data_IF_420183897641
#
_entry.id   IF_420183897641
#
_cell.length_a   1.000
_cell.length_b   1.000
_cell.length_c   1.000
_cell.angle_alpha   90.00
_cell.angle_beta   90.00
_cell.angle_gamma   90.00
#
_symmetry.space_group_name_H-M   'P 1'
#
loop_
_entity.id
_entity.type
_entity.pdbx_description
1 polymer ?
#
# COMPACT_ATOMS: atom_id res chain seq x y z
N UNK A 1 -4.00 -12.84 -16.40
CA UNK A 1 -2.43 -12.85 -17.33
C UNK A 1 -3.19 -13.77 -18.97
N UNK A 2 -3.71 -14.90 -18.71
CA UNK A 2 -4.51 -15.19 -19.66
C UNK A 2 -5.83 -13.96 -20.51
N UNK A 3 -6.45 -13.53 -20.35
CA UNK A 3 -7.13 -12.65 -20.42
C UNK A 3 -6.65 -11.72 -21.42
N UNK A 4 -5.36 -10.94 -20.47
CA UNK A 4 -4.15 -9.97 -20.89
C UNK A 4 -3.70 -10.61 -22.36
N UNK A 5 -3.15 -11.52 -22.15
CA UNK A 5 -2.18 -12.37 -23.99
C UNK A 5 -3.20 -12.40 -24.77
N UNK A 6 -4.93 -12.32 -24.65
CA UNK A 6 -5.67 -12.84 -25.72
C UNK A 6 -6.07 -10.83 -26.24
N UNK A 7 -6.16 -10.62 -25.28
CA UNK A 7 -6.28 -8.76 -25.53
C UNK A 7 -5.68 -7.80 -26.56
N UNK A 8 -4.41 -8.46 -25.91
CA UNK A 8 -3.34 -7.75 -26.69
C UNK A 8 -2.52 -8.85 -27.88
N UNK A 9 -3.46 -9.88 -28.39
CA UNK A 9 -2.81 -10.33 -29.50
C UNK A 9 -1.89 -11.14 -29.80
N UNK A 10 -1.24 -11.44 -27.93
CA UNK A 10 0.08 -12.40 -27.40
C UNK A 10 -0.29 -13.35 -27.91
N UNK A 11 -1.09 -14.30 -28.11
CA UNK A 11 -1.34 -16.17 -27.79
C UNK A 11 -0.47 -16.41 -28.95
N UNK A 12 0.22 -17.79 -28.25
CA UNK A 12 1.26 -17.80 -29.16
C UNK A 12 2.64 -17.46 -28.94
N UNK A 13 2.62 -16.36 -28.88
CA UNK A 13 4.16 -15.73 -28.74
C UNK A 13 5.43 -16.81 -27.84
N UNK A 14 6.78 -16.38 -28.47
CA UNK A 14 7.91 -17.17 -27.40
C UNK A 14 7.40 -16.77 -25.89
N UNK A 15 8.21 -17.39 -24.69
CA UNK A 15 8.22 -17.58 -23.63
C UNK A 15 8.16 -16.03 -23.49
N UNK A 16 7.10 -15.43 -22.84
CA UNK A 16 7.32 -13.82 -22.16
C UNK A 16 8.02 -14.05 -20.87
N UNK A 17 9.27 -12.83 -20.67
CA UNK A 17 9.54 -12.58 -19.21
C UNK A 17 8.32 -11.79 -18.49
N UNK A 18 8.44 -11.74 -17.34
CA UNK A 18 7.67 -11.25 -16.68
C UNK A 18 8.81 -11.05 -15.15
N UNK A 19 8.23 -9.20 -14.74
CA UNK A 19 8.49 -8.92 -13.59
C UNK A 19 7.35 -8.91 -12.99
N UNK A 20 7.41 -9.66 -11.39
CA UNK A 20 6.37 -9.83 -10.65
C UNK A 20 6.22 -8.83 -9.63
N UNK A 21 5.40 -7.65 -9.59
CA UNK A 21 5.63 -6.29 -8.72
C UNK A 21 4.92 -7.07 -7.53
N UNK A 22 4.98 -7.44 -6.46
CA UNK A 22 4.50 -8.11 -5.29
C UNK A 22 5.08 -7.34 -3.98
N UNK A 23 3.60 -6.56 -3.63
CA UNK A 23 3.95 -5.52 -2.65
C UNK A 23 3.51 -6.03 -1.12
N UNK A 24 4.57 -6.75 -0.83
CA UNK A 24 3.89 -7.44 0.37
C UNK A 24 5.87 -7.77 1.02
N UNK A 25 5.74 -7.57 2.15
CA UNK A 25 7.17 -7.91 2.92
C UNK A 25 6.99 -9.78 2.63
N UNK A 26 8.68 -9.77 1.41
CA UNK A 26 9.10 -10.62 1.34
C UNK A 26 10.99 -11.19 1.71
N UNK A 27 10.91 -12.22 2.19
CA UNK A 27 11.93 -12.76 2.10
C UNK A 27 12.66 -13.35 1.09
N UNK A 28 13.45 -12.26 0.25
CA UNK A 28 14.27 -12.71 -1.11
C UNK A 28 15.16 -13.44 -1.14
N UNK A 29 15.28 -14.50 -1.46
CA UNK A 29 15.95 -15.45 -0.94
C UNK A 29 17.29 -15.55 -2.82
N UNK A 30 16.36 -15.22 -3.65
CA UNK A 30 16.97 -14.73 -5.23
C UNK A 30 16.22 -14.15 -6.17
N UNK A 31 16.54 -13.24 -6.69
CA UNK A 31 15.97 -12.44 -7.66
C UNK A 31 14.27 -12.92 -8.20
N UNK A 32 14.35 -14.52 -8.57
CA UNK A 32 12.87 -15.01 -9.28
C UNK A 32 12.05 -15.57 -7.72
N UNK A 33 12.79 -15.73 -6.51
CA UNK A 33 12.41 -16.54 -5.51
C UNK A 33 11.98 -15.60 -4.37
N UNK A 34 10.80 -15.09 -3.85
CA UNK A 34 10.16 -14.42 -2.45
C UNK A 34 9.69 -15.32 -1.78
N UNK A 35 9.88 -15.86 -0.29
CA UNK A 35 8.90 -16.26 0.59
C UNK A 35 8.18 -15.17 1.32
N UNK A 36 6.55 -14.75 1.41
CA UNK A 36 6.21 -13.94 2.11
C UNK A 36 6.14 -14.50 3.62
N UNK A 37 6.30 -13.21 4.08
CA UNK A 37 6.75 -13.06 5.61
C UNK A 37 5.02 -13.17 6.41
N UNK A 38 4.29 -11.98 5.94
CA UNK A 38 3.18 -11.87 6.11
C UNK A 38 2.14 -11.01 5.41
N UNK A 39 0.89 -10.77 5.80
CA UNK A 39 -0.13 -9.86 4.82
C UNK A 39 0.14 -9.00 5.74
N UNK A 40 -0.19 -7.63 5.15
CA UNK A 40 -0.64 -6.52 5.07
C UNK A 40 -1.82 -5.78 4.44
N UNK A 41 -2.33 -4.54 4.44
CA UNK A 41 -2.99 -4.33 3.29
C UNK A 41 -4.55 -4.30 3.83
N UNK A 42 -5.12 -5.67 4.51
CA UNK A 42 -6.06 -6.03 4.74
C UNK A 42 -6.18 -7.22 4.07
N UNK A 43 -5.37 -8.18 3.18
CA UNK A 43 -5.21 -9.42 2.68
C UNK A 43 -5.09 -10.33 4.01
N UNK A 44 -5.43 -11.64 4.01
CA UNK A 44 -5.84 -12.63 4.83
C UNK A 44 -5.68 -14.40 3.98
N UNK A 45 -5.04 -13.97 2.74
CA UNK A 45 -5.32 -15.04 2.18
C UNK A 45 -4.31 -16.41 2.59
N UNK A 46 -4.84 -17.77 2.97
CA UNK A 46 -4.54 -18.84 3.67
C UNK A 46 -3.48 -19.50 2.60
N UNK A 47 -2.14 -20.03 3.52
CA UNK A 47 -1.91 -20.81 2.84
C UNK A 47 -0.68 -20.33 1.74
N UNK A 48 -0.46 -18.79 1.89
CA UNK A 48 0.34 -18.19 1.14
C UNK A 48 1.87 -17.68 2.03
N UNK A 49 1.57 -17.47 3.04
CA UNK A 49 2.37 -17.33 4.36
C UNK A 49 3.48 -18.23 4.44
N UNK A 50 4.51 -17.90 4.44
CA UNK A 50 6.18 -18.99 4.02
C UNK A 50 6.08 -19.85 3.38
N UNK A 51 5.14 -19.22 1.81
CA UNK A 51 5.11 -20.19 0.79
C UNK A 51 6.10 -19.44 -0.08
N UNK A 52 7.04 -19.32 -1.09
CA UNK A 52 7.30 -18.59 -2.09
C UNK A 52 5.91 -18.52 -3.24
N UNK A 53 6.11 -16.90 -3.31
CA UNK A 53 5.15 -16.86 -4.62
C UNK A 53 5.15 -16.68 -5.76
N UNK A 54 6.26 -17.09 -6.21
CA UNK A 54 6.67 -17.14 -7.70
C UNK A 54 5.96 -18.31 -8.31
N UNK A 55 6.64 -19.50 -6.93
CA UNK A 55 6.34 -20.91 -7.22
C UNK A 55 5.12 -21.06 -7.48
N UNK A 56 4.16 -20.78 -6.22
CA UNK A 56 2.70 -20.48 -6.52
C UNK A 56 2.17 -19.82 -7.85
N UNK A 57 1.97 -18.77 -8.24
CA UNK A 57 2.27 -18.31 -9.48
C UNK A 57 2.26 -19.23 -10.61
N UNK A 58 3.94 -19.73 -10.42
CA UNK A 58 3.97 -20.46 -11.59
C UNK A 58 3.56 -21.92 -11.84
N UNK A 59 2.71 -22.62 -10.47
CA UNK A 59 1.51 -23.28 -10.34
C UNK A 59 0.63 -23.62 -11.03
N UNK A 60 0.16 -21.85 -10.59
CA UNK A 60 -1.46 -21.49 -10.36
C UNK A 60 -1.40 -21.37 -12.56
N UNK A 61 -0.34 -20.57 -12.89
CA UNK A 61 -0.09 -20.87 -14.44
C UNK A 61 -0.15 -22.50 -15.03
N UNK A 62 0.21 -23.28 -14.64
CA UNK A 62 0.83 -24.61 -15.23
C UNK A 62 -0.39 -25.42 -14.50
N UNK A 63 -1.58 -25.34 -13.60
CA UNK A 63 -2.97 -25.74 -13.63
C UNK A 63 -3.80 -25.55 -14.63
N UNK A 64 -3.37 -24.01 -15.07
CA UNK A 64 -4.52 -23.63 -16.13
C UNK A 64 -4.17 -24.21 -17.35
N UNK A 65 -3.04 -24.18 -18.00
CA UNK A 65 -1.86 -25.10 -18.65
C UNK A 65 -2.89 -26.27 -19.18
N UNK A 66 -3.18 -27.16 -18.07
CA UNK A 66 -3.80 -28.73 -18.08
C UNK A 66 -5.17 -28.34 -18.40
N UNK A 67 -5.76 -27.56 -17.87
CA UNK A 67 -6.94 -27.39 -17.92
C UNK A 67 -7.99 -27.03 -19.16
N UNK A 68 -6.95 -26.94 -20.88
CA UNK A 68 -7.67 -26.47 -21.84
C UNK A 68 -8.30 -27.44 -22.85
N UNK A 69 -9.91 -27.42 -22.93
CA UNK A 69 -10.33 -28.37 -23.52
C UNK A 69 -10.06 -28.78 -24.78
N UNK A 70 -8.85 -28.11 -25.56
CA UNK A 70 -8.64 -28.31 -27.21
C UNK A 70 -7.04 -29.32 -27.06
N UNK A 71 -7.02 -30.30 -25.93
CA UNK A 71 -6.03 -30.91 -26.23
C UNK A 71 -5.57 -32.25 -26.87
N UNK A 72 -5.33 -32.08 -27.81
CA UNK A 72 -4.64 -33.16 -28.52
C UNK A 72 -3.09 -33.39 -28.46
N UNK A 73 -2.55 -34.54 -28.38
CA UNK A 73 -1.36 -35.31 -27.62
C UNK A 73 -0.48 -34.71 -28.74
N UNK A 74 0.38 -33.61 -28.32
CA UNK A 74 2.19 -33.64 -28.89
C UNK A 74 3.23 -32.46 -29.15
N UNK A 75 1.92 -31.35 -28.34
CA UNK A 75 2.80 -30.31 -27.80
C UNK A 75 1.62 -29.08 -26.81
N UNK A 76 2.77 -28.77 -25.72
CA UNK A 76 1.56 -28.26 -24.81
C UNK A 76 1.53 -26.97 -25.66
N UNK A 77 0.33 -26.49 -26.01
CA UNK A 77 0.02 -25.08 -26.40
C UNK A 77 -0.68 -24.76 -25.28
N UNK A 78 0.32 -23.83 -24.30
CA UNK A 78 0.45 -22.96 -23.09
C UNK A 78 -0.06 -21.89 -24.12
N UNK A 79 -1.39 -21.91 -23.84
CA UNK A 79 -2.07 -20.30 -23.52
C UNK A 79 -1.19 -18.93 -22.95
N UNK A 80 -0.88 -18.99 -22.37
CA UNK A 80 0.36 -18.71 -21.57
C UNK A 80 1.30 -19.42 -21.02
N UNK A 81 2.76 -18.89 -21.98
CA UNK A 81 3.87 -19.46 -21.70
C UNK A 81 4.79 -18.48 -21.29
N UNK A 82 5.10 -18.07 -19.96
CA UNK A 82 5.43 -16.98 -18.40
C UNK A 82 6.51 -17.89 -18.07
N UNK A 83 7.66 -16.52 -17.92
CA UNK A 83 8.71 -16.97 -17.28
C UNK A 83 8.94 -15.19 -16.67
N UNK A 84 8.77 -16.19 -14.77
CA UNK A 84 8.69 -15.18 -13.91
C UNK A 84 10.35 -15.16 -13.67
N UNK A 85 10.98 -13.90 -14.42
CA UNK A 85 12.62 -13.66 -14.27
C UNK A 85 12.72 -12.89 -12.92
N UNK A 86 11.99 -12.00 -12.56
CA UNK A 86 12.10 -11.11 -11.08
C UNK A 86 10.45 -11.45 -9.99
N UNK A 87 10.84 -11.01 -8.75
CA UNK A 87 9.75 -10.52 -7.78
C UNK A 87 10.49 -9.46 -7.44
N UNK A 88 9.65 -8.11 -7.32
CA UNK A 88 10.00 -6.74 -6.27
C UNK A 88 9.04 -6.49 -5.91
N UNK A 89 9.25 -5.51 -4.62
CA UNK A 89 8.53 -4.65 -4.52
C UNK A 89 8.27 -3.83 -4.96
N UNK A 90 6.98 -2.88 -4.83
CA UNK A 90 6.58 -1.87 -5.78
C UNK A 90 7.30 -0.37 -5.41
N UNK A 91 7.82 -0.21 -4.49
CA UNK A 91 8.83 0.86 -4.34
C UNK A 91 9.90 0.82 -4.84
N UNK A 92 10.67 -0.31 -5.12
CA UNK A 92 11.84 -0.86 -5.98
C UNK A 92 11.59 -0.79 -7.45
N UNK A 93 10.06 -1.35 -7.68
CA UNK A 93 9.31 -0.78 -9.48
C UNK A 93 9.57 0.41 -9.56
N UNK A 94 9.25 0.84 -8.56
CA UNK A 94 9.22 3.00 -8.74
C UNK A 94 10.46 3.60 -8.51
N UNK A 95 10.98 3.32 -7.99
CA UNK A 95 12.94 3.67 -8.05
C UNK A 95 13.68 3.28 -9.56
N UNK A 96 13.33 2.03 -10.10
CA UNK A 96 14.13 1.47 -11.13
C UNK A 96 12.79 2.05 -12.33
N UNK A 97 11.64 2.65 -12.39
CA UNK A 97 11.24 2.95 -13.48
C UNK A 97 11.41 4.50 -13.24
N UNK A 98 11.76 5.17 -12.39
CA UNK A 98 11.98 6.52 -12.88
C UNK A 98 13.61 6.74 -13.02
N UNK A 99 14.67 5.66 -12.02
CA UNK A 99 15.90 5.63 -12.58
C UNK A 99 16.16 5.20 -14.08
N UNK A 100 15.43 5.23 -14.69
CA UNK A 100 15.75 4.90 -16.18
C UNK A 100 15.36 5.72 -16.80
N UNK A 101 14.95 6.63 -16.82
CA UNK A 101 14.90 8.35 -17.17
C UNK A 101 15.75 9.03 -16.22
N UNK A 102 16.07 9.13 -15.37
CA UNK A 102 16.38 9.92 -14.54
C UNK A 102 17.65 9.12 -13.52
N UNK A 103 18.95 8.88 -13.89
CA UNK A 103 19.69 8.38 -13.80
C UNK A 103 20.52 8.76 -12.12
N UNK A 104 20.11 10.11 -11.78
CA UNK A 104 20.26 10.56 -10.23
C UNK A 104 19.24 10.15 -9.19
N UNK A 105 18.14 9.09 -9.63
CA UNK A 105 17.06 8.38 -8.75
C UNK A 105 17.21 7.58 -8.03
N UNK A 106 17.75 7.46 -6.57
CA UNK A 106 18.28 6.76 -5.28
C UNK A 106 17.14 6.60 -4.57
N UNK A 107 15.95 6.83 -4.42
CA UNK A 107 15.07 6.41 -3.01
C UNK A 107 13.35 6.14 -4.08
N UNK A 108 12.78 5.59 -4.01
CA UNK A 108 11.37 5.05 -4.36
C UNK A 108 10.44 5.25 -3.29
N UNK A 109 9.46 6.23 -3.24
CA UNK A 109 8.67 6.07 -2.25
C UNK A 109 7.20 5.80 -2.85
N UNK A 110 6.18 5.20 -1.48
CA UNK A 110 4.96 5.01 -2.25
C UNK A 110 4.23 5.50 -1.31
N UNK A 111 3.16 6.56 -1.40
CA UNK A 111 2.41 6.81 -0.88
C UNK A 111 0.58 6.96 -1.36
N UNK A 112 0.22 6.00 -0.36
CA UNK A 112 -0.96 5.31 -1.19
C UNK A 112 -2.18 4.61 -0.17
N UNK A 113 -2.24 3.73 -0.76
CA UNK A 113 -3.13 2.39 0.81
C UNK A 113 -2.36 2.18 1.67
N UNK A 114 -1.29 2.13 1.38
CA UNK A 114 0.28 1.45 2.59
C UNK A 114 1.02 2.90 2.05
N UNK A 115 2.20 2.84 2.67
CA UNK A 115 3.32 3.62 2.80
C UNK A 115 4.44 2.45 2.66
N UNK A 116 5.64 2.87 1.69
CA UNK A 116 6.54 2.28 2.19
C UNK A 116 7.77 2.77 1.30
N UNK A 117 9.44 3.26 1.56
CA UNK A 117 10.21 3.24 0.68
C UNK A 117 11.41 2.40 0.29
N UNK A 118 12.23 2.19 -0.81
CA UNK A 118 13.50 1.87 -0.74
C UNK A 118 14.31 2.86 -0.92
N UNK A 119 15.59 2.49 -1.51
CA UNK A 119 16.83 3.36 -1.76
C UNK A 119 17.84 2.72 -2.25
N UNK A 120 18.56 2.89 -2.94
CA UNK A 120 20.58 2.56 -3.14
C UNK A 120 21.48 2.90 -1.69
N UNK A 121 21.57 1.16 -1.21
CA UNK A 121 22.66 1.56 -0.31
C UNK A 121 23.90 0.71 -0.85
N UNK A 122 25.02 0.80 -0.16
CA UNK A 122 26.36 0.66 -0.01
C UNK A 122 26.66 -0.90 0.26
N UNK A 123 27.03 -1.69 -0.35
CA UNK A 123 27.42 -3.34 0.68
C UNK A 123 27.70 -3.40 1.47
N UNK A 124 28.73 -2.36 2.19
CA UNK A 124 29.75 -2.51 2.96
C UNK A 124 28.54 -1.81 4.26
N UNK A 125 27.52 -1.32 4.03
CA UNK A 125 26.41 -1.45 4.66
C UNK A 125 25.42 -1.94 5.49
N UNK A 126 25.53 -3.28 4.94
CA UNK A 126 24.59 -4.15 4.73
C UNK A 126 25.43 -5.71 5.78
N UNK A 127 25.45 -5.73 6.52
CA UNK A 127 26.31 -6.76 7.66
C UNK A 127 25.21 -8.46 7.02
N UNK A 128 24.36 -7.86 7.19
CA UNK A 128 23.07 -9.56 6.80
C UNK A 128 23.85 -10.03 5.41
N UNK A 129 24.47 -9.16 4.33
CA UNK A 129 24.86 -9.48 2.99
C UNK A 129 26.28 -10.45 3.15
N UNK A 130 27.07 -9.58 4.03
CA UNK A 130 28.69 -10.08 4.28
C UNK A 130 29.06 -11.72 3.93
N UNK A 131 27.78 -12.87 4.25
CA UNK A 131 28.20 -14.13 4.05
C UNK A 131 28.44 -14.80 2.82
N UNK A 132 27.25 -13.95 1.75
CA UNK A 132 27.48 -14.00 0.33
C UNK A 132 28.82 -13.66 -0.04
N UNK A 133 29.57 -13.10 0.19
CA UNK A 133 31.09 -12.53 -0.40
C UNK A 133 30.59 -11.38 -1.76
N UNK A 134 29.51 -11.06 -1.88
CA UNK A 134 28.80 -9.85 -3.04
C UNK A 134 29.95 -9.18 -3.38
N UNK A 135 31.01 -8.51 -2.07
CA UNK A 135 31.88 -7.76 -2.67
C UNK A 135 33.29 -8.61 -3.39
N UNK A 136 33.07 -9.57 -3.77
CA UNK A 136 34.20 -10.33 -4.41
C UNK A 136 33.86 -10.50 -5.96
N UNK A 137 32.56 -10.53 -6.58
CA UNK A 137 32.17 -10.46 -8.07
C UNK A 137 32.54 -9.54 -8.16
N UNK A 138 31.94 -9.43 -10.27
CA UNK A 138 31.84 -8.08 -10.53
C UNK A 138 31.38 -7.08 -10.69
N UNK A 139 29.84 -7.01 -9.90
CA UNK A 139 28.71 -6.12 -9.80
C UNK A 139 28.76 -5.08 -9.24
N UNK A 140 28.35 -4.11 -9.38
CA UNK A 140 28.08 -3.15 -8.37
C UNK A 140 28.05 -3.08 -7.17
N UNK A 141 28.88 -2.38 -6.02
CA UNK A 141 28.73 -3.21 -5.16
C UNK A 141 27.99 -1.98 -3.90
N UNK A 142 26.51 -1.66 -4.93
CA UNK A 142 25.14 -1.13 -4.23
C UNK A 142 24.03 -2.27 -4.68
N UNK A 143 23.03 -2.21 -3.39
CA UNK A 143 22.07 -3.41 -3.47
C UNK A 143 20.99 -2.11 -2.74
N UNK A 144 19.56 -2.27 -3.65
CA UNK A 144 18.21 -1.78 -3.32
C UNK A 144 17.62 -2.22 -2.36
N UNK A 145 17.75 -1.01 -0.88
CA UNK A 145 16.87 -1.85 0.16
C UNK A 145 15.90 -1.58 0.66
N UNK A 146 14.38 -2.45 0.31
CA UNK A 146 13.60 -2.19 0.87
C UNK A 146 13.20 -2.50 1.80
N UNK A 147 12.77 -1.04 2.90
CA UNK A 147 12.70 -0.88 4.30
C UNK A 147 11.78 -1.67 4.64
N UNK A 148 10.69 -1.72 4.22
CA UNK A 148 9.66 -2.57 4.36
C UNK A 148 9.05 -0.94 5.91
N UNK A 149 9.18 0.08 5.88
CA UNK A 149 9.20 0.84 6.94
C UNK A 149 8.14 0.73 7.40
N UNK A 150 7.11 0.72 7.42
CA UNK A 150 5.71 0.61 7.48
C UNK A 150 5.85 -0.25 9.04
N UNK A 151 6.70 -0.64 9.52
CA UNK A 151 6.75 -1.55 10.40
C UNK A 151 7.79 -0.69 11.75
N UNK A 152 7.62 0.61 11.46
CA UNK A 152 8.96 1.55 12.18
C UNK A 152 7.93 1.86 13.46
N UNK A 153 8.39 2.10 14.49
CA UNK A 153 7.52 1.97 16.09
C UNK A 153 6.88 0.73 16.21
N UNK A 154 6.34 -0.15 15.85
CA UNK A 154 6.39 -1.14 16.28
C UNK A 154 6.64 -2.05 17.52
N UNK A 155 7.97 -1.82 17.75
CA UNK A 155 8.45 -1.86 18.86
C UNK A 155 8.58 -1.11 20.23
N UNK A 156 7.34 0.24 19.83
CA UNK A 156 7.04 1.33 21.19
C UNK A 156 8.35 2.23 20.90
N UNK A 157 8.67 2.28 20.14
CA UNK A 157 9.93 4.11 19.13
C UNK A 157 9.50 4.93 18.71
N UNK A 158 7.26 4.55 18.34
CA UNK A 158 7.31 5.57 18.34
C UNK A 158 5.88 6.02 19.11
N UNK A 159 5.97 5.73 20.71
CA UNK A 159 5.02 5.79 21.26
C UNK A 159 4.43 6.85 21.96
N UNK A 160 5.52 7.82 21.46
CA UNK A 160 5.29 9.08 22.31
C UNK A 160 5.26 10.18 21.51
N UNK A 161 4.60 9.91 20.44
CA UNK A 161 3.89 10.61 19.46
C UNK A 161 2.61 10.23 18.97
N UNK A 162 2.15 8.75 19.41
CA UNK A 162 0.85 8.28 19.17
C UNK A 162 0.06 8.88 19.96
N UNK A 163 -1.39 9.17 19.27
CA UNK A 163 -2.36 9.40 20.25
C UNK A 163 -3.30 8.25 20.60
N UNK A 164 -4.09 8.96 21.17
CA UNK A 164 -5.36 7.89 21.81
C UNK A 164 -6.23 7.31 20.47
N UNK A 165 -6.33 8.40 19.22
CA UNK A 165 -7.04 8.58 17.75
C UNK A 165 -5.76 7.08 16.79
N UNK A 166 -4.70 7.06 17.02
CA UNK A 166 -3.81 6.55 16.71
C UNK A 166 -3.95 4.56 17.08
N UNK A 167 -4.30 4.92 18.47
CA UNK A 167 -3.95 3.68 19.00
C UNK A 167 -5.52 2.80 19.03
N UNK A 168 -6.96 3.52 18.93
CA UNK A 168 -7.76 3.26 18.47
C UNK A 168 -7.68 2.68 17.12
N UNK A 169 -7.32 3.65 16.27
CA UNK A 169 -7.11 2.94 14.85
C UNK A 169 -6.73 1.54 14.86
N UNK A 170 -5.22 1.34 15.77
CA UNK A 170 -4.49 0.31 15.89
C UNK A 170 -5.07 -0.59 16.14
N UNK A 171 -5.93 -1.05 16.95
CA UNK A 171 -6.69 -1.86 18.06
C UNK A 171 -7.80 -2.46 17.26
N UNK A 172 -8.48 -1.79 15.96
CA UNK A 172 -9.64 -2.04 14.91
C UNK A 172 -9.30 -2.54 13.77
N UNK A 173 -7.77 -2.80 13.55
CA UNK A 173 -7.23 -3.29 12.29
C UNK A 173 -7.22 -4.98 12.65
N UNK A 174 -6.80 -5.47 11.47
CA UNK A 174 -6.77 -7.09 11.30
C UNK A 174 -5.24 -7.21 11.93
N UNK A 175 -4.77 -6.47 12.57
CA UNK A 175 -2.90 -6.48 12.98
C UNK A 175 -2.95 -5.55 13.78
N UNK A 176 -3.37 -5.29 15.21
CA UNK A 176 -3.18 -4.84 15.89
C UNK A 176 -1.75 -4.49 16.65
N UNK A 177 -1.11 -3.42 17.00
CA UNK A 177 0.20 -3.50 17.04
C UNK A 177 1.33 -3.47 16.19
N UNK A 178 0.76 -3.82 14.98
CA UNK A 178 1.90 -4.06 13.80
C UNK A 178 1.57 -3.06 12.58
N UNK A 179 2.36 -2.60 12.02
CA UNK A 179 2.51 -1.45 11.14
C UNK A 179 2.63 -0.01 11.47
N UNK A 180 2.74 0.53 12.52
CA UNK A 180 2.37 1.52 13.59
C UNK A 180 2.70 2.73 12.26
N UNK A 181 3.89 2.73 11.93
CA UNK A 181 3.86 4.20 11.22
C UNK A 181 2.79 4.00 9.49
N UNK A 182 3.19 2.94 8.93
CA UNK A 182 1.84 2.53 8.24
C UNK A 182 0.84 3.32 8.88
N UNK A 183 0.18 2.66 9.75
CA UNK A 183 -1.30 3.44 10.20
C UNK A 183 -1.36 4.65 10.12
N UNK A 184 0.00 5.74 11.03
CA UNK A 184 0.15 7.39 10.95
C UNK A 184 -0.51 8.11 9.77
N UNK A 185 0.29 7.82 8.64
CA UNK A 185 0.19 8.15 7.34
C UNK A 185 -0.32 7.30 6.21
N UNK A 186 -0.48 6.31 5.85
CA UNK A 186 -1.24 5.65 5.19
C UNK A 186 -2.73 6.47 4.59
N UNK A 187 -3.01 6.34 3.21
CA UNK A 187 -4.11 6.53 2.84
C UNK A 187 -5.54 5.80 2.91
N UNK A 188 -5.15 4.53 3.74
CA UNK A 188 -6.20 3.18 4.23
C UNK A 188 -6.77 3.89 5.66
N UNK A 189 -5.90 4.90 6.67
CA UNK A 189 -6.38 4.88 7.88
C UNK A 189 -6.20 6.21 8.16
N UNK A 190 -5.59 7.27 7.12
CA UNK A 190 -6.40 8.72 7.46
C UNK A 190 -7.65 9.11 7.58
N UNK A 191 -7.91 8.43 6.49
CA UNK A 191 -9.83 8.80 6.90
C UNK A 191 -10.22 9.02 8.16
N UNK A 192 -9.72 7.41 9.01
CA UNK A 192 -10.45 6.77 9.73
C UNK A 192 -9.79 7.79 11.31
N UNK A 193 -8.38 7.78 11.27
CA UNK A 193 -7.99 8.84 12.18
C UNK A 193 -8.86 10.38 12.30
N UNK A 194 -9.52 11.15 10.79
CA UNK A 194 -10.44 12.01 11.05
C UNK A 194 -11.26 11.73 11.38
N UNK A 195 -12.34 10.65 11.00
CA UNK A 195 -13.46 9.99 11.72
C UNK A 195 -13.19 10.46 13.69
N UNK A 196 -12.57 9.40 13.73
CA UNK A 196 -12.63 8.76 15.37
C UNK A 196 -11.93 10.74 16.01
N UNK A 197 -11.50 11.86 15.66
CA UNK A 197 -11.61 12.87 15.84
C UNK A 197 -12.67 13.68 15.96
N UNK A 198 -13.23 13.63 14.79
CA UNK A 198 -14.71 14.41 14.80
C UNK A 198 -15.96 13.74 15.28
N UNK A 199 -15.56 12.36 15.40
CA UNK A 199 -16.62 11.63 16.85
C UNK A 199 -16.55 12.06 17.94
N UNK A 200 -15.13 12.27 18.17
CA UNK A 200 -14.78 13.01 19.96
C UNK A 200 -15.06 14.19 19.66
N UNK A 201 -15.34 14.97 19.02
CA UNK A 201 -15.19 16.50 18.81
C UNK A 201 -16.89 16.14 19.09
N UNK A 202 -17.72 15.54 18.46
CA UNK A 202 -18.97 15.80 18.43
C UNK A 202 -19.67 15.32 19.36
N UNK A 203 -18.87 14.27 20.29
CA UNK A 203 -19.38 13.75 21.55
C UNK A 203 -19.53 14.52 22.77
N UNK A 204 -18.13 15.88 22.48
CA UNK A 204 -18.01 17.66 23.30
C UNK A 204 -19.22 18.49 23.12
N UNK A 205 -20.25 18.55 21.86
CA UNK A 205 -21.08 18.89 21.27
C UNK A 205 -20.26 20.36 20.66
N UNK A 206 -19.02 20.26 20.19
CA UNK A 206 -18.57 21.34 19.65
C UNK A 206 -18.18 21.22 17.82
N UNK A 207 -18.77 20.24 17.34
CA UNK A 207 -19.82 19.75 16.11
C UNK A 207 -20.63 19.16 16.44
N UNK A 208 -21.35 19.69 14.81
CA UNK A 208 -22.66 18.92 14.80
C UNK A 208 -24.10 18.44 15.16
N UNK A 209 -23.21 19.90 16.09
CA UNK A 209 -24.95 19.83 17.28
C UNK A 209 -24.81 18.63 18.32
N UNK A 210 -23.77 17.90 18.10
CA UNK A 210 -23.34 16.46 19.69
C UNK A 210 -24.47 15.86 18.50
N UNK A 211 -24.83 14.92 17.47
CA UNK A 211 -25.01 14.32 16.69
C UNK A 211 -23.84 13.28 16.37
N UNK A 212 -23.74 12.28 16.70
CA UNK A 212 -22.50 11.48 16.48
C UNK A 212 -22.83 9.44 15.29
N UNK A 213 -24.24 9.92 15.50
CA UNK A 213 -25.29 8.87 14.74
C UNK A 213 -24.44 8.58 13.46
N UNK A 214 -24.28 9.18 12.62
CA UNK A 214 -23.43 9.37 11.07
C UNK A 214 -21.74 9.02 11.32
N UNK A 215 -21.31 9.86 12.13
CA UNK A 215 -19.90 9.92 12.66
C UNK A 215 -19.00 8.34 12.66
N UNK A 216 -20.50 7.92 13.83
CA UNK A 216 -19.62 6.83 14.82
C UNK A 216 -19.54 5.50 13.59
N UNK A 217 -20.15 5.43 12.29
CA UNK A 217 -19.33 4.31 11.24
C UNK A 217 -18.28 4.83 11.12
N UNK A 218 -18.05 3.19 11.55
CA UNK A 218 -16.50 3.07 10.71
C UNK A 218 -16.03 3.41 9.29
N UNK A 219 -15.02 3.92 8.56
CA UNK A 219 -15.07 4.23 7.41
C UNK A 219 -15.88 4.66 6.37
N UNK A 220 -16.67 5.57 7.41
CA UNK A 220 -17.74 6.12 6.66
C UNK A 220 -17.10 7.61 6.08
N UNK A 221 -16.08 7.79 6.40
CA UNK A 221 -14.64 9.16 6.33
C UNK A 221 -13.82 8.36 5.27
N UNK A 222 -13.79 8.10 4.14
CA UNK A 222 -12.42 8.18 3.50
C UNK A 222 -11.47 8.63 3.23
N UNK A 223 -10.35 8.40 2.98
CA UNK A 223 -9.36 9.34 2.85
C UNK A 223 -9.47 10.27 1.45
N UNK A 224 -10.30 9.58 0.16
CA UNK A 224 -10.79 10.41 -0.69
C UNK A 224 -11.61 11.89 0.01
N UNK A 225 -12.06 11.80 0.58
CA UNK A 225 -12.97 13.41 1.50
C UNK A 225 -11.96 14.17 2.34
N UNK A 226 -10.77 13.28 2.57
CA UNK A 226 -9.81 14.48 3.18
C UNK A 226 -9.35 14.89 2.23
N UNK A 227 -8.61 14.52 1.11
CA UNK A 227 -8.26 15.26 -0.45
C UNK A 227 -9.17 16.48 -0.70
N UNK A 228 -10.07 16.02 -0.87
CA UNK A 228 -11.51 16.88 -1.48
C UNK A 228 -11.43 18.27 -0.93
N UNK A 229 -11.61 17.49 0.74
CA UNK A 229 -11.70 18.91 1.58
C UNK A 229 -10.63 19.85 1.83
N UNK A 230 -9.61 19.61 1.87
CA UNK A 230 -8.20 20.43 1.42
C UNK A 230 -8.20 20.90 0.31
N UNK A 231 -8.17 19.88 -0.83
CA UNK A 231 -8.28 21.21 -2.27
C UNK A 231 -9.27 22.01 -2.52
N UNK A 232 -10.11 22.21 -1.76
CA UNK A 232 -11.55 23.06 -1.63
C UNK A 232 -10.63 24.43 -1.09
N UNK A 233 -10.08 24.45 -0.03
CA UNK A 233 -9.09 25.45 0.67
C UNK A 233 -8.48 26.40 -0.23
N UNK A 234 -8.00 26.14 -1.26
CA UNK A 234 -7.47 26.85 -2.17
C UNK A 234 -8.22 27.49 -3.41
N UNK A 235 -9.44 27.23 -2.96
CA UNK A 235 -10.56 28.13 -3.94
C UNK A 235 -11.36 29.03 -3.49
N UNK A 236 -11.00 29.98 -3.24
CA UNK A 236 -11.80 31.47 -2.71
C UNK A 236 -13.04 31.89 -2.91
N UNK A 237 -13.77 31.23 -3.91
CA UNK A 237 -14.82 31.29 -4.34
C UNK A 237 -15.88 31.03 -3.82
N UNK A 238 -16.18 29.78 -3.37
CA UNK A 238 -16.66 29.24 -3.08
C UNK A 238 -16.59 28.12 -1.45
N UNK A 239 -16.16 28.85 -0.26
CA UNK A 239 -15.68 28.26 0.90
C UNK A 239 -16.82 27.15 1.16
N UNK A 240 -16.14 25.69 1.43
CA UNK A 240 -17.01 24.38 2.42
C UNK A 240 -18.14 24.32 1.12
N UNK A 241 -18.23 24.56 0.02
CA UNK A 241 -19.38 24.25 -0.73
C UNK A 241 -19.45 22.19 -0.81
N UNK A 242 -17.78 21.67 -0.77
CA UNK A 242 -17.71 20.40 -1.16
C UNK A 242 -17.63 19.83 -0.07
N UNK A 243 -17.24 20.51 1.11
CA UNK A 243 -17.16 19.94 2.68
C UNK A 243 -18.50 19.86 2.87
N UNK A 244 -19.75 20.72 3.19
CA UNK A 244 -21.10 20.52 3.23
C UNK A 244 -21.73 19.56 2.71
N UNK A 245 -21.16 19.47 1.27
CA UNK A 245 -21.93 18.22 0.14
C UNK A 245 -21.35 16.89 0.86
N UNK A 246 -19.92 16.40 1.43
CA UNK A 246 -19.62 15.36 1.62
C UNK A 246 -20.40 15.04 3.36
N UNK A 247 -20.63 16.23 3.94
CA UNK A 247 -21.30 15.95 5.48
C UNK A 247 -22.01 15.43 5.28
N UNK A 248 -23.53 16.07 4.12
CA UNK A 248 -24.44 15.25 3.33
C UNK A 248 -24.59 14.01 3.34
N UNK A 249 -23.67 13.99 2.50
CA UNK A 249 -23.20 12.35 1.80
C UNK A 249 -23.17 11.31 2.94
N UNK A 250 -22.27 11.74 3.78
CA UNK A 250 -22.20 10.96 5.03
C UNK A 250 -22.98 11.12 5.98
N UNK A 251 -23.91 11.49 6.14
CA UNK A 251 -25.55 11.81 6.54
C UNK A 251 -25.88 12.51 7.95
N UNK A 252 -24.59 13.61 7.70
CA UNK A 252 -25.09 14.70 8.57
C UNK A 252 -25.73 15.96 7.99
N UNK A 253 -27.26 16.03 8.82
CA UNK A 253 -28.59 16.68 7.21
C UNK A 253 -28.15 18.02 7.52
N UNK A 254 -27.54 18.85 8.66
CA UNK A 254 -27.46 20.16 8.48
C UNK A 254 -26.30 20.58 9.06
N UNK A 255 -25.11 20.31 8.27
CA UNK A 255 -23.94 20.96 8.36
C UNK A 255 -23.89 22.72 8.39
N UNK A 256 -23.44 22.91 9.88
CA UNK A 256 -23.29 24.20 9.91
C UNK A 256 -21.51 25.23 9.04
N UNK A 257 -21.74 26.13 8.95
CA UNK A 257 -20.45 26.61 8.27
C UNK A 257 -18.84 26.65 9.42
N UNK A 258 -19.17 26.80 10.77
CA UNK A 258 -18.63 26.34 12.16
C UNK A 258 -18.53 24.68 11.79
N UNK A 259 -18.89 24.09 11.77
CA UNK A 259 -18.60 22.54 11.53
C UNK A 259 -17.66 22.53 10.32
N UNK A 260 -18.04 22.68 9.15
CA UNK A 260 -16.95 22.91 7.93
C UNK A 260 -15.98 23.01 8.19
N UNK A 261 -15.15 24.37 9.14
CA UNK A 261 -14.14 24.71 9.32
C UNK A 261 -13.85 24.33 10.41
N UNK A 262 -14.33 23.49 11.20
CA UNK A 262 -13.69 22.41 11.98
C UNK A 262 -13.20 20.79 11.74
N UNK A 263 -13.80 20.58 10.77
CA UNK A 263 -13.65 19.29 9.77
C UNK A 263 -12.03 19.59 8.81
N UNK A 264 -12.72 20.74 8.75
CA UNK A 264 -11.18 21.63 7.17
C UNK A 264 -9.86 21.27 8.07
N UNK A 265 -10.11 22.03 9.01
CA UNK A 265 -9.49 22.05 10.12
C UNK A 265 -8.30 20.55 11.01
N UNK A 266 -9.40 19.95 11.11
CA UNK A 266 -8.78 18.25 11.66
C UNK A 266 -8.66 17.38 10.83
N UNK A 267 -9.05 17.85 9.33
CA UNK A 267 -8.57 17.15 8.04
C UNK A 267 -6.62 17.77 7.73
N UNK A 268 -6.69 18.79 7.76
CA UNK A 268 -5.35 19.50 7.60
C UNK A 268 -4.38 19.23 8.97
N UNK A 269 -4.86 19.13 9.73
CA UNK A 269 -3.91 18.75 10.92
C UNK A 269 -3.74 17.40 11.16
N UNK A 270 -4.75 16.09 10.17
CA UNK A 270 -4.29 15.18 10.64
C UNK A 270 -2.97 14.36 9.14
N UNK A 271 -3.38 15.22 8.39
CA UNK A 271 -2.61 15.18 6.73
C UNK A 271 -1.12 16.22 6.93
N UNK A 272 -1.03 16.83 7.59
CA UNK A 272 0.23 17.63 7.69
C UNK A 272 1.14 17.16 8.92
N UNK A 273 0.50 15.96 9.80
CA UNK A 273 1.63 15.68 10.83
C UNK A 273 2.58 14.54 10.23
#
# INVERSE_FOLDING_TARGET
LANFMEENGLKGAEKLPLGFTFSFPVNQEGLDVGKLIHWSKGFNATGVQGQDVVKLLKEACARRGVSSPNQSSSFIDLDMDIDVVAILNDTVGTLLACAFKENSCQIGVILGTGTNACYMEKLSNCPKLRKLHLEKDNFPKEMIINMEWGAFGDDGGLDFIRTPYDAAVDEATVNPGLHLFEKMISGMYMGELVRLVLEHLAKQRLVFDGDTTAISQANVFPTKYVSEIEGEQDDPTNPYQKTMQILQEIGIEKPSVADCTAVAYVCSLISTR
#
